data_IF_854987633181
#
_entry.id   IF_854987633181
#
_cell.length_a   1.000
_cell.length_b   1.000
_cell.length_c   1.000
_cell.angle_alpha   90.00
_cell.angle_beta   90.00
_cell.angle_gamma   90.00
#
_symmetry.space_group_name_H-M   'P 1'
#
loop_
_entity.id
_entity.type
_entity.pdbx_description
1 polymer ?
#
# COMPACT_ATOMS: atom_id res chain seq x y z
N UNK A 1 8.64 -14.91 11.16
CA UNK A 1 9.67 -14.34 11.83
C UNK A 1 9.88 -13.03 12.90
N UNK A 2 10.46 -13.23 14.41
CA UNK A 2 10.95 -12.37 15.47
C UNK A 2 11.35 -11.62 15.08
N UNK A 3 11.35 -10.42 15.03
CA UNK A 3 12.29 -9.37 15.09
C UNK A 3 12.15 -8.08 16.33
N UNK A 4 12.87 -7.72 16.92
CA UNK A 4 13.03 -6.59 17.77
C UNK A 4 13.81 -5.61 17.43
N UNK A 5 12.88 -4.16 17.32
CA UNK A 5 13.18 -2.73 17.23
C UNK A 5 13.96 -2.30 17.72
N UNK A 6 13.92 -2.63 19.18
CA UNK A 6 15.00 -1.83 19.87
C UNK A 6 15.72 -3.22 20.65
N UNK A 7 16.93 -3.99 20.54
CA UNK A 7 17.54 -5.14 20.36
C UNK A 7 18.03 -4.97 21.64
N UNK A 8 18.47 -3.58 21.43
CA UNK A 8 19.65 -3.24 22.64
C UNK A 8 18.95 -3.15 24.42
N UNK A 9 17.64 -2.95 24.21
CA UNK A 9 17.12 -3.07 25.53
C UNK A 9 17.71 -4.38 26.17
N UNK A 10 17.98 -5.75 25.66
CA UNK A 10 17.74 -6.94 25.83
C UNK A 10 19.29 -7.49 26.18
N UNK A 11 20.15 -6.19 26.31
CA UNK A 11 21.06 -6.34 27.09
C UNK A 11 20.93 -5.95 28.62
N UNK A 12 20.23 -5.20 28.93
CA UNK A 12 19.42 -5.08 30.43
C UNK A 12 19.55 -6.87 30.95
N UNK A 13 19.02 -7.95 30.38
CA UNK A 13 18.75 -9.11 30.98
C UNK A 13 20.12 -9.65 31.61
N UNK A 14 21.34 -9.51 30.99
CA UNK A 14 22.57 -9.86 31.76
C UNK A 14 22.89 -8.65 32.67
N UNK A 15 22.39 -7.45 32.43
CA UNK A 15 22.94 -6.47 33.32
C UNK A 15 21.80 -6.86 35.18
N UNK A 16 20.72 -6.95 34.60
CA UNK A 16 20.03 -7.30 35.58
C UNK A 16 20.35 -8.81 36.83
N UNK A 17 20.88 -9.76 35.97
CA UNK A 17 21.27 -11.21 36.24
C UNK A 17 22.53 -11.00 37.05
N UNK A 18 23.64 -10.03 36.68
CA UNK A 18 24.93 -9.39 37.59
C UNK A 18 24.29 -8.41 38.79
N UNK A 19 23.66 -7.93 38.79
CA UNK A 19 23.27 -6.86 39.74
C UNK A 19 22.15 -8.05 40.79
N UNK A 20 21.40 -8.77 40.63
CA UNK A 20 20.91 -9.79 41.19
C UNK A 20 21.65 -10.93 41.72
N UNK A 21 22.63 -11.29 41.40
CA UNK A 21 23.63 -11.53 41.73
C UNK A 21 24.40 -11.19 43.01
N UNK A 22 25.09 -10.04 42.69
CA UNK A 22 25.82 -8.84 43.72
C UNK A 22 25.02 -8.73 44.79
N UNK A 23 23.74 -8.38 44.31
CA UNK A 23 22.67 -8.22 45.56
C UNK A 23 22.20 -9.81 46.39
N UNK A 24 22.55 -10.98 46.17
CA UNK A 24 22.51 -11.97 46.48
C UNK A 24 23.16 -11.83 48.59
N UNK A 25 21.97 -12.08 49.35
CA UNK A 25 22.49 -11.42 50.67
C UNK A 25 23.13 -12.92 51.05
N UNK A 26 24.36 -12.25 51.37
CA UNK A 26 25.25 -14.05 51.33
C UNK A 26 24.79 -14.44 52.37
N UNK A 27 24.52 -15.94 52.51
CA UNK A 27 23.81 -17.02 53.33
C UNK A 27 25.10 -16.61 54.64
N UNK A 28 24.73 -15.79 55.22
CA UNK A 28 25.56 -15.95 56.72
C UNK A 28 25.03 -16.99 57.66
N UNK A 29 25.51 -18.27 57.86
CA UNK A 29 25.20 -19.09 58.52
C UNK A 29 24.42 -18.63 59.29
N UNK A 30 23.13 -18.70 58.94
CA UNK A 30 21.99 -18.65 60.65
C UNK A 30 22.71 -19.73 62.15
N UNK A 31 23.74 -19.60 62.32
CA UNK A 31 24.10 -20.60 63.77
C UNK A 31 22.73 -20.68 63.75
N UNK A 32 21.73 -21.88 64.19
CA UNK A 32 20.80 -22.18 65.06
C UNK A 32 21.59 -22.25 66.37
N UNK A 33 21.37 -21.08 67.27
CA UNK A 33 21.60 -21.31 68.50
C UNK A 33 19.99 -22.16 69.43
N UNK A 34 20.78 -23.43 69.84
CA UNK A 34 19.50 -24.63 69.78
C UNK A 34 19.78 -24.71 71.34
N UNK A 35 18.56 -23.65 71.62
CA UNK A 35 18.41 -23.17 73.07
C UNK A 35 17.81 -25.07 73.55
N UNK A 36 18.43 -25.72 74.12
CA UNK A 36 17.73 -26.72 74.69
C UNK A 36 16.98 -26.46 76.31
N UNK A 37 15.57 -26.02 75.97
CA UNK A 37 14.74 -26.04 76.71
C UNK A 37 14.04 -26.88 76.77
N UNK A 38 13.10 -27.94 78.33
CA UNK A 38 12.82 -28.83 78.87
C UNK A 38 11.45 -29.00 78.24
N UNK A 39 11.07 -28.16 76.95
CA UNK A 39 9.52 -28.05 76.68
C UNK A 39 9.91 -28.27 75.01
N UNK A 40 10.04 -29.46 74.58
CA UNK A 40 9.85 -29.52 72.91
C UNK A 40 8.45 -29.67 72.35
N UNK A 41 8.63 -27.95 72.27
CA UNK A 41 7.60 -27.49 71.29
C UNK A 41 7.84 -27.55 70.09
N UNK A 42 7.64 -28.69 69.22
CA UNK A 42 7.57 -29.34 67.74
C UNK A 42 6.59 -28.04 66.54
N UNK A 43 7.67 -26.64 66.74
CA UNK A 43 7.23 -25.88 65.93
C UNK A 43 7.36 -26.38 64.36
N UNK A 44 6.40 -27.23 63.90
CA UNK A 44 6.42 -27.49 62.59
C UNK A 44 6.95 -26.27 61.63
N UNK A 45 7.92 -25.99 61.09
CA UNK A 45 8.12 -25.16 60.10
C UNK A 45 7.43 -25.63 59.01
N UNK A 46 6.26 -25.70 58.45
CA UNK A 46 5.77 -25.76 57.40
C UNK A 46 5.78 -24.54 56.01
N UNK A 47 6.78 -25.52 55.60
CA UNK A 47 7.75 -25.34 54.34
C UNK A 47 6.86 -25.34 53.61
N UNK A 48 6.07 -23.62 53.60
CA UNK A 48 5.26 -23.30 52.43
C UNK A 48 5.88 -24.00 50.86
N UNK A 49 5.79 -24.73 49.98
CA UNK A 49 6.01 -24.54 48.48
C UNK A 49 6.01 -23.64 47.94
N UNK A 50 6.32 -22.49 48.41
CA UNK A 50 5.82 -21.11 47.91
C UNK A 50 7.00 -20.60 46.97
N UNK A 51 6.65 -20.01 45.74
CA UNK A 51 7.78 -19.41 44.72
C UNK A 51 7.99 -18.28 45.89
N UNK A 52 9.81 -18.35 45.76
CA UNK A 52 10.69 -17.07 46.13
C UNK A 52 9.70 -16.40 45.55
N UNK A 53 9.63 -15.13 46.67
CA UNK A 53 9.34 -13.41 46.07
C UNK A 53 10.31 -12.85 45.17
N UNK A 54 11.31 -12.92 45.62
CA UNK A 54 12.37 -12.48 44.44
C UNK A 54 12.79 -13.35 43.54
N UNK A 55 12.18 -14.27 43.57
CA UNK A 55 11.91 -14.95 41.66
C UNK A 55 10.95 -14.50 40.76
N UNK A 56 9.81 -14.12 41.82
CA UNK A 56 8.99 -13.40 40.95
C UNK A 56 9.42 -11.97 40.54
N UNK A 57 9.77 -11.56 41.46
CA UNK A 57 10.46 -10.00 41.26
C UNK A 57 11.30 -9.82 39.82
N UNK A 58 12.38 -10.99 39.79
CA UNK A 58 13.38 -11.07 38.69
C UNK A 58 12.87 -11.16 37.73
N UNK A 59 12.06 -12.19 37.40
CA UNK A 59 11.09 -12.67 36.23
C UNK A 59 10.45 -11.80 35.82
N UNK A 60 9.88 -10.71 36.85
CA UNK A 60 9.03 -9.43 36.25
C UNK A 60 9.61 -8.39 35.60
N UNK A 61 10.72 -8.40 35.94
CA UNK A 61 12.13 -7.28 35.53
C UNK A 61 13.14 -7.93 33.98
N UNK A 62 13.07 -8.84 33.86
CA UNK A 62 13.17 -9.82 32.37
C UNK A 62 12.05 -9.84 31.54
N UNK A 63 11.17 -9.75 31.86
CA UNK A 63 9.71 -9.68 30.62
C UNK A 63 9.48 -8.53 31.04
N UNK A 64 9.50 -7.13 31.50
CA UNK A 64 9.64 -5.83 31.08
C UNK A 64 11.06 -5.39 30.39
N UNK A 65 12.17 -5.85 30.60
CA UNK A 65 13.13 -6.03 29.49
C UNK A 65 12.91 -6.54 28.00
N UNK A 66 12.33 -7.27 28.01
CA UNK A 66 11.84 -8.37 26.85
C UNK A 66 10.03 -7.61 26.08
N UNK A 67 9.48 -6.48 26.60
CA UNK A 67 9.06 -5.48 26.72
C UNK A 67 9.39 -4.59 26.15
N UNK A 68 10.62 -3.89 26.35
CA UNK A 68 11.08 -2.96 26.03
C UNK A 68 12.07 -2.80 24.53
N UNK A 69 12.25 -4.07 24.66
CA UNK A 69 13.06 -4.36 22.99
C UNK A 69 11.67 -4.46 22.00
N UNK A 70 10.30 -4.51 22.45
CA UNK A 70 9.62 -4.32 21.56
C UNK A 70 9.59 -5.48 20.05
N UNK A 71 9.07 -6.64 21.03
CA UNK A 71 9.07 -7.95 19.92
C UNK A 71 7.95 -7.83 18.72
N UNK A 72 8.21 -7.51 17.89
CA UNK A 72 7.31 -7.65 16.52
C UNK A 72 7.48 -8.87 15.97
N UNK A 73 6.28 -9.38 15.38
CA UNK A 73 5.62 -10.54 14.56
C UNK A 73 5.14 -10.23 13.46
N UNK A 74 5.35 -11.12 12.46
CA UNK A 74 4.55 -10.97 11.06
C UNK A 74 4.56 -9.59 10.50
N UNK A 75 4.21 -9.86 9.04
CA UNK A 75 4.35 -8.73 8.69
C UNK A 75 2.78 -8.65 8.10
N UNK A 76 1.87 -7.59 8.14
CA UNK A 76 1.17 -7.51 7.37
C UNK A 76 1.33 -6.68 6.26
N UNK A 77 1.19 -6.78 4.90
CA UNK A 77 0.93 -5.91 4.20
C UNK A 77 -0.44 -5.60 3.92
N UNK A 78 -0.10 -3.76 4.67
CA UNK A 78 -0.83 -3.26 4.10
C UNK A 78 -1.03 -3.17 2.51
N UNK A 79 -2.75 -3.01 1.78
CA UNK A 79 -2.84 -2.73 0.81
C UNK A 79 -1.91 -1.26 1.00
N UNK A 80 -0.95 -0.45 0.46
CA UNK A 80 -0.38 0.58 0.52
C UNK A 80 -1.28 1.54 -0.21
N UNK A 81 -1.71 2.73 0.22
CA UNK A 81 -1.82 3.60 -0.82
C UNK A 81 -0.83 4.37 -1.69
N UNK A 82 0.43 3.25 -1.59
CA UNK A 82 1.62 3.68 -2.92
C UNK A 82 1.77 2.01 -3.68
N UNK A 83 1.32 1.35 -3.44
CA UNK A 83 1.22 0.18 -4.46
C UNK A 83 -0.10 0.41 -5.65
N UNK A 84 -0.77 1.42 -5.29
CA UNK A 84 -1.34 1.63 -6.85
C UNK A 84 -0.88 2.35 -8.10
N UNK A 85 -1.25 2.13 -9.14
CA UNK A 85 -1.04 3.04 -10.30
C UNK A 85 -1.67 4.28 -9.94
N UNK A 86 -1.50 5.57 -10.57
CA UNK A 86 -1.90 6.51 -11.33
C UNK A 86 -2.42 6.58 -12.46
N UNK A 87 -3.51 5.78 -12.81
CA UNK A 87 -4.16 5.89 -13.88
C UNK A 87 -4.64 7.22 -14.46
N UNK A 88 -4.94 7.80 -15.87
CA UNK A 88 -5.91 8.56 -16.75
C UNK A 88 -6.01 7.65 -17.54
N UNK A 89 -7.29 7.00 -17.93
CA UNK A 89 -8.38 7.17 -19.18
C UNK A 89 -8.41 8.47 -19.74
N UNK A 90 -7.89 8.67 -21.45
CA UNK A 90 -7.87 9.81 -22.02
C UNK A 90 -8.97 9.20 -23.56
N UNK A 91 -10.24 9.41 -23.62
CA UNK A 91 -11.26 9.08 -23.90
C UNK A 91 -11.26 9.82 -25.16
N UNK A 92 -11.50 9.90 -26.58
CA UNK A 92 -11.97 10.46 -27.65
C UNK A 92 -13.27 10.30 -27.54
N UNK A 93 -13.93 11.44 -27.78
CA UNK A 93 -16.06 11.43 -27.88
C UNK A 93 -16.12 12.41 -29.41
N UNK A 94 -15.07 12.63 -30.12
CA UNK A 94 -15.49 12.99 -31.14
C UNK A 94 -16.56 12.24 -32.23
N UNK A 95 -17.24 13.24 -33.00
CA UNK A 95 -18.35 12.02 -34.29
C UNK A 95 -17.75 10.92 -34.81
N UNK A 96 -16.60 10.94 -35.05
CA UNK A 96 -16.20 9.40 -35.36
C UNK A 96 -16.48 8.17 -34.64
N UNK A 97 -16.18 8.50 -33.59
CA UNK A 97 -16.54 7.30 -31.92
C UNK A 97 -17.88 7.06 -32.24
N UNK A 98 -18.99 7.68 -32.84
CA UNK A 98 -20.49 7.41 -33.04
C UNK A 98 -20.65 6.34 -34.47
N UNK A 99 -19.61 5.71 -34.95
CA UNK A 99 -19.09 5.00 -36.17
C UNK A 99 -19.94 3.83 -35.16
N UNK A 100 -20.49 2.59 -36.62
CA UNK A 100 -21.37 1.57 -36.17
C UNK A 100 -21.07 0.19 -36.60
N UNK A 101 -19.66 0.34 -36.67
CA UNK A 101 -18.85 -0.69 -36.90
C UNK A 101 -18.01 -1.36 -36.06
N UNK A 102 -18.37 -1.06 -34.59
CA UNK A 102 -18.38 -1.51 -33.52
C UNK A 102 -20.20 -1.73 -32.97
N UNK A 103 -20.20 -2.71 -32.42
CA UNK A 103 -21.89 -2.92 -32.00
C UNK A 103 -22.10 -2.13 -30.36
N UNK A 104 -22.53 -1.41 -30.07
CA UNK A 104 -23.28 -0.20 -30.80
C UNK A 104 -22.73 0.42 -31.85
N UNK A 105 -21.29 0.79 -31.10
CA UNK A 105 -20.64 2.02 -31.52
C UNK A 105 -19.16 2.03 -30.98
N UNK A 106 -17.99 2.68 -31.80
CA UNK A 106 -16.97 2.84 -30.71
C UNK A 106 -16.90 3.03 -29.35
N UNK A 107 -17.66 4.73 -29.43
CA UNK A 107 -17.64 5.29 -27.90
C UNK A 107 -18.20 4.03 -27.17
N UNK A 108 -19.11 3.46 -27.53
CA UNK A 108 -20.07 2.67 -26.46
C UNK A 108 -19.40 1.30 -26.14
N UNK A 109 -18.46 0.83 -27.19
CA UNK A 109 -17.32 -0.10 -26.94
C UNK A 109 -16.44 0.56 -26.08
N UNK A 110 -15.64 1.39 -26.23
CA UNK A 110 -15.03 2.40 -25.22
C UNK A 110 -15.18 2.50 -23.92
N UNK A 111 -16.52 2.86 -24.01
CA UNK A 111 -16.60 2.90 -22.62
C UNK A 111 -17.00 1.63 -21.45
N UNK A 112 -17.37 0.61 -22.18
CA UNK A 112 -18.02 -0.91 -21.21
C UNK A 112 -16.38 -1.08 -21.31
N UNK A 113 -15.20 -1.02 -21.92
CA UNK A 113 -13.83 -1.92 -21.74
C UNK A 113 -12.97 -1.06 -20.41
N UNK A 114 -13.68 0.21 -20.66
CA UNK A 114 -12.86 1.49 -19.94
C UNK A 114 -13.79 0.50 -18.43
N UNK A 115 -15.05 0.66 -18.13
CA UNK A 115 -15.52 0.03 -16.93
C UNK A 115 -15.40 -0.98 -16.51
N UNK A 116 -15.00 -1.95 -17.12
CA UNK A 116 -14.73 -3.48 -17.22
C UNK A 116 -12.85 -3.49 -16.53
N UNK A 117 -12.13 -2.23 -17.02
CA UNK A 117 -10.87 -2.35 -16.77
C UNK A 117 -11.01 -1.93 -15.09
N UNK A 118 -11.84 -0.33 -15.00
CA UNK A 118 -12.39 0.36 -13.40
C UNK A 118 -12.28 -0.77 -12.43
N UNK A 119 -13.25 -2.03 -12.64
CA UNK A 119 -14.00 -2.91 -12.11
C UNK A 119 -12.70 -3.99 -11.39
N UNK A 120 -11.79 -4.40 -12.14
CA UNK A 120 -10.66 -5.17 -11.72
C UNK A 120 -9.59 -4.35 -11.04
N UNK A 121 -9.33 -3.15 -10.50
CA UNK A 121 -8.30 -2.56 -10.47
C UNK A 121 -8.94 -1.51 -8.75
N UNK A 122 -9.30 -2.32 -8.13
CA UNK A 122 -9.60 -1.80 -6.60
C UNK A 122 -8.90 -0.54 -5.67
N UNK A 123 -7.40 -1.28 -6.05
CA UNK A 123 -6.30 -0.06 -5.26
C UNK A 123 -5.61 0.80 -6.31
N UNK A 124 -5.88 0.86 -7.18
CA UNK A 124 -5.58 1.99 -8.58
C UNK A 124 -6.15 3.39 -8.17
N UNK A 125 -6.18 4.30 -8.33
CA UNK A 125 -6.24 5.93 -8.75
C UNK A 125 -6.71 5.79 -9.98
N UNK A 126 -8.06 5.56 -10.45
CA UNK A 126 -8.22 6.25 -11.66
C UNK A 126 -9.04 7.54 -12.33
N UNK A 127 -8.48 7.98 -12.81
CA UNK A 127 -9.46 9.58 -13.91
C UNK A 127 -9.61 9.07 -15.03
N UNK A 128 -10.30 10.80 -15.52
CA UNK A 128 -11.13 10.23 -16.12
C UNK A 128 -10.74 11.43 -17.02
N UNK A 129 -10.09 11.76 -18.46
CA UNK A 129 -9.68 13.14 -19.54
C UNK A 129 -10.77 12.68 -20.81
N UNK A 130 -11.82 13.44 -21.00
CA UNK A 130 -12.29 13.17 -22.23
C UNK A 130 -11.72 14.12 -23.42
N UNK A 131 -12.06 14.31 -24.57
CA UNK A 131 -11.45 14.88 -25.47
C UNK A 131 -11.59 15.14 -26.79
N UNK A 132 -12.51 16.45 -27.86
CA UNK A 132 -12.63 16.03 -28.89
C UNK A 132 -11.79 17.50 -29.70
N UNK A 133 -12.53 18.18 -30.22
CA UNK A 133 -11.40 19.52 -30.62
C UNK A 133 -11.12 20.48 -29.40
N UNK A 134 -11.32 20.14 -27.96
CA UNK A 134 -11.51 20.68 -26.65
C UNK A 134 -11.48 19.38 -25.74
N UNK A 135 -10.42 19.42 -24.56
CA UNK A 135 -9.97 18.26 -23.93
C UNK A 135 -10.90 19.11 -22.48
N UNK A 136 -11.53 17.96 -21.89
CA UNK A 136 -12.13 18.10 -20.66
C UNK A 136 -11.59 16.70 -19.65
N UNK A 137 -11.07 17.52 -18.65
CA UNK A 137 -10.81 16.28 -17.49
C UNK A 137 -11.89 16.52 -16.70
N UNK A 138 -12.93 15.15 -16.53
CA UNK A 138 -14.43 14.62 -15.98
C UNK A 138 -14.36 14.25 -14.99
N UNK A 139 -12.99 13.54 -14.52
CA UNK A 139 -12.53 13.04 -12.78
C UNK A 139 -11.22 12.82 -12.87
N UNK A 140 -10.61 13.54 -11.55
CA UNK A 140 -9.16 13.29 -11.38
C UNK A 140 -8.87 11.97 -10.88
N UNK A 141 -7.54 11.63 -10.99
CA UNK A 141 -7.51 10.30 -10.23
C UNK A 141 -7.77 9.86 -8.96
N UNK A 142 -8.95 9.41 -8.63
CA UNK A 142 -9.24 8.56 -7.40
C UNK A 142 -10.03 7.30 -7.21
N UNK A 143 -9.69 6.94 -6.05
CA UNK A 143 -10.25 5.48 -5.40
C UNK A 143 -11.69 5.28 -5.38
N UNK A 144 -12.68 6.91 -5.39
CA UNK A 144 -14.09 6.59 -5.62
C UNK A 144 -14.34 6.16 -7.07
N UNK A 145 -14.32 4.84 -7.64
CA UNK A 145 -14.56 4.16 -8.69
C UNK A 145 -16.20 4.12 -8.83
N UNK A 146 -16.96 4.25 -8.04
CA UNK A 146 -18.91 4.22 -8.34
C UNK A 146 -18.85 6.03 -9.21
N UNK A 147 -17.81 6.84 -8.18
CA UNK A 147 -18.03 8.08 -8.94
C UNK A 147 -17.49 8.07 -10.53
N UNK A 148 -16.45 7.52 -10.58
CA UNK A 148 -15.68 7.79 -11.76
C UNK A 148 -16.38 6.45 -12.87
N UNK A 149 -17.31 5.52 -13.28
CA UNK A 149 -18.01 4.82 -13.63
C UNK A 149 -18.88 5.57 -14.20
N UNK A 150 -19.30 6.60 -13.15
CA UNK A 150 -21.01 7.43 -13.58
C UNK A 150 -20.39 8.35 -14.47
N UNK A 151 -19.09 9.00 -14.69
CA UNK A 151 -18.87 10.16 -15.47
C UNK A 151 -18.28 8.87 -16.94
N UNK A 152 -17.56 7.72 -17.07
CA UNK A 152 -17.54 6.57 -18.11
C UNK A 152 -18.72 6.39 -18.43
N UNK A 153 -19.63 6.43 -17.92
CA UNK A 153 -20.95 5.95 -18.83
C UNK A 153 -21.41 7.03 -19.71
N UNK A 154 -21.59 8.21 -19.00
CA UNK A 154 -21.81 9.41 -19.68
C UNK A 154 -21.17 10.04 -20.21
N UNK A 155 -19.71 9.88 -20.37
CA UNK A 155 -18.73 10.60 -21.46
C UNK A 155 -19.53 10.61 -23.31
N UNK A 156 -19.39 11.80 -23.39
CA UNK A 156 -20.04 11.95 -24.73
C UNK A 156 -19.11 12.93 -25.16
N UNK A 157 -19.58 13.53 -26.80
CA UNK A 157 -19.38 14.89 -27.22
C UNK A 157 -20.15 16.06 -26.19
N UNK A 158 -21.18 15.32 -26.27
CA UNK A 158 -21.83 16.62 -25.09
C UNK A 158 -21.75 18.33 -25.92
N UNK A 159 -21.65 19.34 -24.93
CA UNK A 159 -21.44 20.32 -25.74
C UNK A 159 -19.53 21.06 -26.49
N UNK A 160 -18.74 20.25 -26.35
CA UNK A 160 -17.92 19.82 -26.96
C UNK A 160 -18.07 20.14 -28.24
N UNK A 161 -16.90 21.05 -29.17
CA UNK A 161 -16.71 21.04 -30.10
C UNK A 161 -16.78 19.78 -30.84
N UNK A 162 -16.84 19.28 -31.71
CA UNK A 162 -16.15 18.39 -32.89
C UNK A 162 -14.58 18.70 -33.42
N UNK A 163 -14.15 17.59 -33.49
CA UNK A 163 -13.09 17.27 -33.93
C UNK A 163 -11.93 16.52 -32.87
N UNK A 164 -10.83 16.74 -33.38
CA UNK A 164 -9.97 15.38 -32.69
C UNK A 164 -8.57 16.25 -32.23
N UNK A 165 -8.06 16.34 -31.08
CA UNK A 165 -6.99 17.21 -30.98
C UNK A 165 -6.35 16.34 -29.90
N UNK A 166 -5.77 14.67 -30.29
CA UNK A 166 -4.94 14.11 -29.27
C UNK A 166 -4.30 14.93 -28.17
N UNK A 167 -3.34 15.80 -29.20
CA UNK A 167 -2.01 16.78 -28.68
C UNK A 167 -2.72 17.30 -27.43
N UNK A 168 -3.82 17.66 -27.29
CA UNK A 168 -4.36 18.99 -25.62
C UNK A 168 -4.77 17.79 -25.40
N UNK A 169 -5.74 16.94 -25.25
CA UNK A 169 -6.18 15.20 -24.74
C UNK A 169 -4.73 15.09 -23.95
N UNK A 170 -3.72 14.47 -24.69
CA UNK A 170 -2.63 14.22 -23.87
C UNK A 170 -2.13 14.98 -22.22
N UNK A 171 -1.79 16.61 -23.06
CA UNK A 171 -1.14 17.26 -22.58
C UNK A 171 -2.43 17.64 -20.82
N UNK A 172 -3.44 17.72 -21.43
CA UNK A 172 -4.25 17.57 -19.55
C UNK A 172 -4.06 16.28 -19.03
N UNK A 173 -3.97 15.19 -19.66
CA UNK A 173 -4.00 13.82 -18.81
C UNK A 173 -2.49 13.29 -18.05
N UNK A 174 -1.66 14.52 -18.93
CA UNK A 174 -0.36 14.19 -18.13
C UNK A 174 -0.13 15.35 -17.34
N UNK A 175 -0.80 16.65 -17.42
CA UNK A 175 -1.31 17.76 -16.07
C UNK A 175 -1.91 16.97 -15.06
N UNK A 176 -2.83 16.30 -15.27
CA UNK A 176 -3.66 15.45 -14.30
C UNK A 176 -2.77 14.48 -13.49
N UNK A 177 -1.64 14.19 -13.68
CA UNK A 177 -0.80 13.61 -13.00
C UNK A 177 0.39 13.94 -12.79
N UNK A 178 0.06 15.49 -12.61
CA UNK A 178 1.40 15.95 -12.16
C UNK A 178 1.60 15.84 -10.48
N UNK A 179 0.59 16.04 -9.92
CA UNK A 179 0.28 16.10 -8.46
C UNK A 179 0.52 14.62 -7.75
N UNK A 180 0.59 13.65 -8.71
CA UNK A 180 0.66 12.26 -8.40
C UNK A 180 1.84 11.90 -7.54
N UNK A 181 1.64 11.27 -6.22
CA UNK A 181 2.97 11.27 -5.34
C UNK A 181 3.39 9.27 -5.86
N UNK A 182 2.62 8.81 -6.45
CA UNK A 182 2.83 7.44 -7.06
C UNK A 182 4.48 7.05 -7.60
N UNK A 183 5.06 6.16 -7.47
CA UNK A 183 6.11 6.18 -8.43
C UNK A 183 6.03 6.00 -9.97
N UNK A 184 4.30 5.34 -10.27
CA UNK A 184 3.90 5.27 -11.66
C UNK A 184 2.79 5.66 -11.99
N UNK A 185 2.92 6.05 -13.32
CA UNK A 185 1.70 6.61 -13.72
C UNK A 185 1.97 6.35 -15.34
N UNK A 186 0.25 6.01 -15.19
CA UNK A 186 0.16 5.71 -16.77
C UNK A 186 -0.93 6.09 -17.50
N UNK A 187 -1.08 6.81 -18.98
CA UNK A 187 -2.13 7.32 -19.86
C UNK A 187 -2.52 5.90 -20.64
N UNK A 188 -3.75 6.06 -20.22
CA UNK A 188 -4.43 5.08 -21.60
C UNK A 188 -5.42 5.76 -22.19
N UNK A 189 -4.55 6.47 -23.40
CA UNK A 189 -5.33 6.87 -24.60
C UNK A 189 -5.88 6.47 -25.57
N UNK A 190 -6.99 6.88 -25.52
CA UNK A 190 -7.96 5.76 -26.45
C UNK A 190 -8.31 6.67 -27.70
N UNK A 191 -7.98 6.62 -28.72
CA UNK A 191 -8.90 7.35 -30.21
C UNK A 191 -9.06 6.20 -31.48
N UNK A 192 -9.97 6.88 -31.75
CA UNK A 192 -10.19 6.35 -33.41
C UNK A 192 -9.39 7.30 -34.89
N UNK A 193 -9.09 8.66 -34.78
CA UNK A 193 -9.27 9.48 -35.81
C UNK A 193 -7.65 9.84 -36.11
N UNK A 194 -7.70 11.16 -36.55
CA UNK A 194 -6.37 11.44 -37.15
C UNK A 194 -5.87 12.75 -36.10
N UNK A 195 -5.47 13.38 -35.83
CA UNK A 195 -5.36 14.99 -35.26
C UNK A 195 -6.04 15.68 -36.77
N UNK A 196 -7.01 16.69 -36.43
CA UNK A 196 -7.85 17.41 -37.31
C UNK A 196 -8.37 18.76 -36.53
N UNK A 197 -8.36 18.94 -35.01
CA UNK A 197 -8.63 20.33 -34.65
C UNK A 197 -6.96 20.52 -33.52
N UNK A 198 -6.40 20.07 -33.33
CA UNK A 198 -5.59 20.65 -31.96
C UNK A 198 -4.46 21.51 -32.64
N UNK A 199 -4.12 22.72 -31.20
CA UNK A 199 -3.17 23.67 -32.03
C UNK A 199 -1.99 23.13 -31.21
N UNK A 200 -1.81 22.08 -29.85
CA UNK A 200 -0.39 21.26 -29.70
C UNK A 200 -0.16 19.67 -30.42
N UNK A 201 0.79 20.19 -31.23
CA UNK A 201 1.50 18.64 -31.96
C UNK A 201 1.65 17.28 -30.71
N UNK A 202 0.89 16.35 -31.04
CA UNK A 202 0.98 15.31 -29.86
C UNK A 202 2.40 14.38 -30.07
N UNK A 203 3.00 14.65 -30.83
CA UNK A 203 4.84 14.54 -30.88
C UNK A 203 5.31 14.95 -29.85
N UNK A 204 5.00 16.46 -29.68
CA UNK A 204 5.78 17.48 -28.99
C UNK A 204 5.32 17.03 -27.81
N UNK A 205 4.25 16.50 -27.39
CA UNK A 205 3.78 16.83 -25.82
C UNK A 205 4.26 15.15 -25.53
N UNK A 206 4.39 14.19 -26.12
CA UNK A 206 5.02 13.25 -25.94
C UNK A 206 6.50 13.21 -25.52
N UNK A 207 7.26 14.16 -26.21
CA UNK A 207 8.33 14.28 -26.17
C UNK A 207 8.60 15.31 -24.73
N UNK A 208 7.86 16.13 -24.45
CA UNK A 208 7.61 17.16 -23.23
C UNK A 208 7.55 15.94 -22.12
N UNK A 209 6.38 14.78 -22.00
CA UNK A 209 6.10 13.70 -20.76
C UNK A 209 7.30 13.15 -21.04
N UNK A 210 7.98 12.34 -21.57
CA UNK A 210 9.42 11.94 -21.81
C UNK A 210 10.09 12.81 -20.92
N UNK A 211 10.00 14.17 -21.32
CA UNK A 211 11.75 14.89 -20.75
C UNK A 211 11.26 15.15 -19.23
N UNK A 212 10.09 15.57 -18.92
CA UNK A 212 9.48 15.71 -17.77
C UNK A 212 9.55 14.80 -16.54
N UNK A 213 9.05 13.38 -17.06
CA UNK A 213 8.43 12.47 -15.78
C UNK A 213 9.26 11.12 -16.31
N UNK A 214 10.30 11.45 -17.22
CA UNK A 214 10.68 10.13 -17.55
C UNK A 214 10.30 8.59 -17.75
N UNK A 215 10.60 7.49 -16.69
CA UNK A 215 10.53 6.52 -16.77
C UNK A 215 9.06 6.29 -15.85
N UNK A 216 8.58 7.12 -15.24
CA UNK A 216 7.62 7.27 -14.31
C UNK A 216 5.90 7.51 -14.70
N UNK A 217 6.41 8.17 -15.94
CA UNK A 217 4.81 8.91 -16.92
C UNK A 217 5.12 7.47 -18.03
N UNK A 218 4.39 6.52 -18.74
CA UNK A 218 4.41 5.66 -19.82
C UNK A 218 2.73 6.28 -20.02
N UNK A 219 2.42 6.14 -21.57
CA UNK A 219 1.39 6.19 -22.72
C UNK A 219 1.10 5.23 -22.93
N UNK A 220 0.19 4.36 -23.11
CA UNK A 220 -0.78 3.68 -24.06
C UNK A 220 -1.43 3.90 -24.41
N UNK A 221 -1.22 3.70 -26.21
CA UNK A 221 -2.44 4.20 -27.00
C UNK A 221 -3.03 2.98 -27.48
N UNK A 222 -4.39 3.03 -28.00
CA UNK A 222 -5.17 2.25 -28.44
C UNK A 222 -5.89 2.49 -29.55
N UNK A 223 -5.47 2.15 -30.38
CA UNK A 223 -6.24 2.55 -31.79
C UNK A 223 -8.12 1.78 -32.12
N UNK A 224 -8.84 2.76 -31.82
CA UNK A 224 -10.24 2.10 -32.28
C UNK A 224 -10.35 2.15 -33.69
N UNK A 225 -10.76 0.94 -34.61
CA UNK A 225 -11.27 0.86 -35.98
C UNK A 225 -11.81 0.03 -36.30
N UNK A 226 -12.01 -0.62 -37.34
CA UNK A 226 -11.53 -1.39 -38.54
C UNK A 226 -10.63 -1.09 -39.49
N UNK A 227 -9.73 -1.69 -40.14
CA UNK A 227 -9.69 -1.30 -41.60
C UNK A 227 -10.29 -1.39 -42.99
N UNK A 228 -10.63 0.13 -42.96
CA UNK A 228 -11.61 0.34 -44.44
C UNK A 228 -12.49 0.78 -43.66
N UNK A 229 -12.53 1.89 -42.47
CA UNK A 229 -13.89 2.47 -42.39
C UNK A 229 -13.46 3.81 -42.59
N UNK A 230 -14.42 4.81 -42.91
CA UNK A 230 -14.27 6.05 -43.56
C UNK A 230 -13.50 7.31 -42.83
N UNK A 231 -13.02 6.74 -41.76
CA UNK A 231 -12.19 7.60 -40.69
C UNK A 231 -10.85 6.73 -40.14
N UNK A 232 -10.18 7.16 -41.55
CA UNK A 232 -8.58 6.43 -40.87
C UNK A 232 -8.27 6.25 -40.08
N UNK A 233 -7.36 5.30 -38.98
CA UNK A 233 -7.27 5.31 -38.15
C UNK A 233 -5.97 5.80 -38.25
N UNK A 234 -5.09 7.04 -37.25
CA UNK A 234 -3.68 7.25 -37.53
C UNK A 234 -2.58 6.81 -36.18
N UNK A 235 -2.72 5.15 -36.91
CA UNK A 235 -1.76 4.60 -35.91
C UNK A 235 0.23 4.86 -36.25
N UNK A 236 0.27 5.53 -37.02
CA UNK A 236 1.57 6.26 -36.80
C UNK A 236 2.19 7.37 -36.05
N UNK A 237 1.19 8.19 -35.77
CA UNK A 237 1.15 8.89 -34.64
C UNK A 237 0.83 8.62 -33.06
N UNK A 238 -0.19 7.49 -33.43
CA UNK A 238 -0.01 6.28 -31.68
C UNK A 238 0.69 6.09 -31.18
N UNK A 239 1.42 5.08 -32.60
CA UNK A 239 3.33 4.46 -32.34
C UNK A 239 3.87 5.45 -31.95
N UNK A 240 3.83 6.36 -32.36
CA UNK A 240 5.16 7.28 -31.97
C UNK A 240 4.96 7.79 -30.86
N UNK A 241 3.43 7.96 -30.09
CA UNK A 241 3.29 8.56 -28.73
C UNK A 241 3.83 7.78 -28.13
N UNK A 242 3.33 6.20 -28.00
CA UNK A 242 3.29 5.03 -26.71
C UNK A 242 5.09 5.07 -27.09
N UNK A 243 5.90 5.08 -28.30
CA UNK A 243 7.20 4.74 -28.02
C UNK A 243 7.91 5.63 -27.46
N UNK A 244 7.38 7.17 -27.93
CA UNK A 244 8.81 8.05 -26.93
C UNK A 244 8.22 8.07 -25.78
N UNK A 245 7.12 7.74 -24.95
CA UNK A 245 7.14 7.53 -23.69
C UNK A 245 7.23 6.17 -22.77
N UNK A 246 7.99 5.00 -23.48
CA UNK A 246 7.82 4.07 -23.24
C UNK A 246 6.92 3.07 -22.79
N UNK A 247 5.60 3.48 -23.43
CA UNK A 247 4.54 2.73 -23.55
C UNK A 247 4.18 1.86 -24.22
N UNK A 248 3.09 1.54 -25.11
CA UNK A 248 3.36 0.61 -26.41
C UNK A 248 1.53 1.28 -26.65
N UNK A 249 1.54 0.80 -28.56
CA UNK A 249 0.32 0.85 -28.72
C UNK A 249 -0.33 -0.24 -28.83
N UNK A 250 -1.35 -0.19 -29.14
CA UNK A 250 -2.53 -1.48 -29.05
C UNK A 250 -3.29 -1.53 -30.40
N UNK A 251 -3.43 -2.19 -31.27
CA UNK A 251 -4.81 -2.18 -31.88
C UNK A 251 -5.89 -2.76 -31.54
N UNK A 252 -6.82 -2.50 -31.31
CA UNK A 252 -8.91 -2.85 -31.65
C UNK A 252 -9.69 -2.77 -32.44
N UNK A 253 -9.46 -4.12 -33.45
CA UNK A 253 -10.27 -3.67 -34.76
C UNK A 253 -11.41 -4.54 -34.38
N UNK A 254 -11.27 -5.14 -32.81
CA UNK A 254 -13.19 -5.81 -32.02
C UNK A 254 -13.55 -5.32 -30.77
N UNK A 255 -14.47 -5.35 -30.44
CA UNK A 255 -14.53 -4.69 -29.59
C UNK A 255 -13.66 -5.94 -28.03
N UNK A 256 -14.04 -6.72 -28.74
CA UNK A 256 -13.43 -8.31 -27.70
C UNK A 256 -11.80 -8.03 -27.65
N UNK A 257 -10.84 -7.87 -28.99
CA UNK A 257 -9.52 -7.46 -28.54
C UNK A 257 -9.26 -5.80 -27.79
N UNK A 258 -10.45 -5.02 -27.65
CA UNK A 258 -10.19 -3.72 -26.97
C UNK A 258 -9.93 -4.02 -25.57
N UNK A 259 -11.36 -4.87 -25.24
CA UNK A 259 -11.30 -5.62 -24.03
C UNK A 259 -9.77 -6.67 -22.96
N UNK A 260 -9.12 -7.42 -24.22
CA UNK A 260 -8.18 -7.82 -24.15
C UNK A 260 -6.61 -6.78 -23.60
N UNK A 261 -6.62 -5.39 -24.54
CA UNK A 261 -5.85 -5.01 -24.57
C UNK A 261 -5.23 -4.03 -23.01
N UNK A 262 -6.63 -4.03 -21.90
CA UNK A 262 -6.65 -3.65 -20.73
C UNK A 262 -6.39 -4.91 -20.18
N UNK A 263 -6.07 -6.05 -20.32
CA UNK A 263 -5.28 -7.41 -19.23
C UNK A 263 -3.83 -7.24 -19.86
N UNK A 264 -3.46 -6.67 -21.17
CA UNK A 264 -2.53 -6.59 -21.66
C UNK A 264 -1.73 -5.60 -21.00
N UNK A 265 -2.21 -4.38 -20.73
CA UNK A 265 -1.69 -3.26 -19.94
C UNK A 265 -1.60 -3.48 -18.39
N UNK A 266 -2.38 -4.56 -17.87
CA UNK A 266 -2.62 -4.59 -16.39
C UNK A 266 -1.10 -5.77 -15.97
N UNK A 267 -1.15 -6.70 -16.89
CA UNK A 267 0.35 -7.11 -16.79
C UNK A 267 1.57 -6.66 -16.97
N UNK A 268 1.79 -5.66 -18.24
CA UNK A 268 2.96 -4.76 -17.99
C UNK A 268 2.59 -4.58 -17.15
N UNK A 269 2.12 -3.81 -16.33
CA UNK A 269 2.51 -2.72 -15.14
C UNK A 269 3.08 -3.54 -14.06
N UNK A 270 1.85 -4.59 -13.06
CA UNK A 270 1.99 -5.60 -12.78
C UNK A 270 3.78 -6.41 -12.58
N UNK A 271 3.84 -6.66 -13.60
CA UNK A 271 5.47 -7.56 -13.71
C UNK A 271 6.15 -6.18 -13.19
N UNK A 272 6.65 -5.12 -12.96
CA UNK A 272 7.09 -4.10 -12.71
C UNK A 272 7.23 -3.89 -11.53
N UNK A 273 6.40 -4.11 -10.57
CA UNK A 273 6.36 -3.83 -8.99
C UNK A 273 7.78 -4.51 -8.78
N UNK A 274 8.70 -3.24 -7.70
CA UNK A 274 9.38 -3.96 -6.84
C UNK A 274 8.88 -5.03 -5.78
N UNK A 275 9.22 -6.10 -5.11
CA UNK A 275 8.66 -7.09 -4.07
C UNK A 275 9.19 -6.03 -2.87
N UNK A 276 9.11 -4.69 -2.56
CA UNK A 276 8.78 -3.75 -1.66
C UNK A 276 7.92 -2.96 -1.04
N UNK A 277 7.21 -4.24 -0.61
CA UNK A 277 6.03 -3.74 0.00
C UNK A 277 6.01 -3.02 1.44
N UNK A 278 5.53 -1.73 2.09
CA UNK A 278 6.06 -1.70 2.91
C UNK A 278 5.27 -2.69 4.63
N UNK A 279 6.26 -3.21 4.85
CA UNK A 279 6.13 -3.74 5.96
C UNK A 279 5.44 -3.77 7.39
N UNK A 280 4.01 -3.62 7.85
CA UNK A 280 3.83 -3.29 9.17
C UNK A 280 3.88 -4.72 9.95
N UNK A 281 4.90 -4.48 10.73
CA UNK A 281 5.03 -5.47 12.25
C UNK A 281 3.79 -5.16 13.53
N UNK A 282 3.25 -6.30 13.98
CA UNK A 282 2.33 -6.19 14.65
C UNK A 282 3.55 -6.21 16.18
N UNK A 283 3.12 -5.92 16.84
CA UNK A 283 3.77 -5.30 18.44
C UNK A 283 3.39 -5.87 18.95
N UNK A 284 3.91 -6.69 19.67
CA UNK A 284 3.76 -7.84 20.97
C UNK A 284 4.10 -7.37 22.16
N UNK A 285 4.54 -6.26 22.48
CA UNK A 285 5.38 -5.60 23.93
C UNK A 285 4.21 -5.71 25.03
N UNK A 286 3.25 -5.45 24.87
CA UNK A 286 1.53 -5.57 25.57
C UNK A 286 1.57 -6.18 26.26
N UNK A 287 1.55 -7.31 25.93
CA UNK A 287 1.63 -8.74 27.00
C UNK A 287 2.80 -8.89 27.93
N UNK A 288 3.83 -9.01 27.23
CA UNK A 288 5.08 -9.00 27.98
C UNK A 288 5.08 -7.84 29.13
N UNK A 289 4.86 -6.53 28.90
CA UNK A 289 4.54 -5.34 29.52
C UNK A 289 3.16 -5.81 30.63
N UNK A 290 2.61 -6.18 30.73
CA UNK A 290 1.22 -6.16 31.78
C UNK A 290 1.60 -7.60 32.39
N UNK A 291 2.27 -8.54 32.15
CA UNK A 291 2.31 -10.39 32.88
C UNK A 291 3.86 -9.54 33.50
N UNK A 292 4.96 -8.95 33.23
CA UNK A 292 6.07 -8.22 33.78
C UNK A 292 5.62 -7.78 35.41
N UNK A 293 4.69 -6.36 34.60
CA UNK A 293 4.31 -5.79 35.85
C UNK A 293 3.36 -6.04 36.65
N UNK A 294 2.78 -7.34 36.40
CA UNK A 294 1.99 -8.15 37.36
C UNK A 294 2.76 -8.73 38.94
N UNK A 295 4.12 -9.27 37.85
CA UNK A 295 4.90 -9.90 38.71
C UNK A 295 5.41 -9.20 39.71
N UNK A 296 6.25 -8.32 39.26
CA UNK A 296 6.98 -7.03 39.65
C UNK A 296 5.77 -6.68 41.13
N UNK A 297 4.71 -6.48 40.73
CA UNK A 297 4.00 -6.16 42.19
C UNK A 297 3.47 -7.16 42.85
N UNK A 298 3.60 -8.29 42.57
CA UNK A 298 2.64 -9.84 42.97
C UNK A 298 4.18 -10.12 43.83
N UNK A 299 5.23 -9.86 43.55
CA UNK A 299 6.85 -10.29 44.33
C UNK A 299 7.03 -9.26 45.52
N UNK A 300 6.82 -8.20 44.91
CA UNK A 300 6.82 -6.77 45.96
C UNK A 300 5.94 -7.00 46.80
N UNK A 301 4.30 -6.94 46.99
CA UNK A 301 3.51 -7.44 48.20
C UNK A 301 4.02 -8.71 48.73
N UNK A 302 4.30 -9.47 48.27
CA UNK A 302 4.81 -10.87 49.55
C UNK A 302 6.06 -10.33 49.12
N UNK A 303 6.93 -9.84 49.32
CA UNK A 303 8.04 -9.52 49.67
C UNK A 303 8.14 -8.89 51.66
N UNK A 304 6.72 -7.45 50.98
CA UNK A 304 6.67 -6.79 51.93
C UNK A 304 5.88 -7.15 53.45
N UNK A 305 4.92 -8.25 52.53
CA UNK A 305 3.96 -8.87 53.89
C UNK A 305 4.62 -9.94 54.50
N UNK A 306 6.18 -10.69 53.91
CA UNK A 306 7.09 -11.48 54.88
C UNK A 306 7.99 -10.27 55.90
N UNK A 307 8.31 -9.14 55.91
CA UNK A 307 9.08 -8.20 56.01
C UNK A 307 7.96 -8.15 57.45
N UNK A 308 6.50 -7.97 57.14
CA UNK A 308 6.03 -7.08 58.25
C UNK A 308 6.15 -8.33 59.33
N UNK A 309 5.43 -9.64 59.14
CA UNK A 309 5.33 -10.71 59.56
C UNK A 309 7.02 -11.05 60.79
N UNK A 310 7.70 -10.45 60.48
CA UNK A 310 9.07 -11.21 60.79
C UNK A 310 9.80 -9.58 61.74
N UNK A 311 8.95 -8.68 61.54
CA UNK A 311 9.16 -7.94 62.41
C UNK A 311 8.16 -7.43 63.98
N UNK A 312 7.00 -8.06 63.81
CA UNK A 312 6.25 -8.51 65.06
C UNK A 312 7.05 -9.39 65.90
#
# INVERSE_FOLDING_TARGET
MIRFEFWPALLLVPVLAVIAHLLRPSRGSRRSQTYTGPFDVQQGTSESAGVPPGLLLWSGLVLMSVALARPQSGFERLPDAGEGVDIIITLDVSTSMLEQDYSPSRLQAARDAALRFVEGRPTDRIGLVVYAAEPLALCPPTLDHATLERFISKASLGNLKDGTAIGAGLAVAARGLDYSQTARRVIILLSDGMENAGIVNPIDVARAIRTLHGDSLRVYTVAIGTEGSEYGVDVATLSQIAELTGGRLFDAGSPQELSSVYSAIDSLEASTLPPEGLFVYKDHYFWFLIIGLALVLGGGALQWGAMKVAGD
#
